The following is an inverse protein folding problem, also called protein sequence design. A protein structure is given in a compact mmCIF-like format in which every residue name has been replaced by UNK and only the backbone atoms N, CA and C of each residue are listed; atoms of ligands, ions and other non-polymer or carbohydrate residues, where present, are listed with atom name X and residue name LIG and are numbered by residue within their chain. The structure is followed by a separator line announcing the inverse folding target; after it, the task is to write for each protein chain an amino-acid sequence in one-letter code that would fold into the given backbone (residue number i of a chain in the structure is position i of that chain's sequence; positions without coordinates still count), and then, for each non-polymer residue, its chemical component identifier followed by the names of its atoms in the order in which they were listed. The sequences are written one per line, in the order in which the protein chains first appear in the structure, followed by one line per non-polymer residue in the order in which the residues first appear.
data_IF_130472805410
#
_entry.id   IF_130472805410
#
_cell.length_a   1.000
_cell.length_b   1.000
_cell.length_c   1.000
_cell.angle_alpha   90.00
_cell.angle_beta   90.00
_cell.angle_gamma   90.00
#
_symmetry.space_group_name_H-M   'P 1'
#
loop_
_entity.id
_entity.type
_entity.pdbx_description
1 polymer ?
#
# COMPACT_ATOMS: atom_id res chain seq x y z
N UNK A 1 14.84 43.17 19.91
CA UNK A 1 13.47 42.16 20.09
C UNK A 1 13.15 41.38 18.65
N UNK A 2 13.46 40.24 18.57
CA UNK A 2 13.55 39.36 17.08
C UNK A 2 12.12 39.67 16.67
N UNK A 3 11.08 39.43 15.73
CA UNK A 3 10.43 39.65 15.18
C UNK A 3 9.55 38.16 15.61
N UNK A 4 8.32 38.36 15.70
CA UNK A 4 7.28 37.16 15.84
C UNK A 4 6.85 36.56 14.35
N UNK A 5 7.09 37.13 13.29
CA UNK A 5 7.16 36.77 12.03
C UNK A 5 7.73 35.72 11.28
N UNK A 6 8.47 35.08 12.06
CA UNK A 6 9.72 33.84 12.09
C UNK A 6 8.92 32.18 12.12
N UNK A 7 7.93 32.70 11.95
CA UNK A 7 7.00 30.86 11.61
C UNK A 7 6.97 30.69 10.36
N UNK A 8 7.90 30.16 9.69
CA UNK A 8 8.36 29.69 8.52
C UNK A 8 7.85 28.34 9.11
N UNK A 9 6.45 27.71 8.80
CA UNK A 9 6.45 26.46 9.37
C UNK A 9 6.40 25.43 7.70
N UNK A 10 7.68 24.99 8.33
CA UNK A 10 8.31 23.19 8.09
C UNK A 10 7.76 22.61 7.18
N UNK A 11 6.86 23.45 5.59
CA UNK A 11 6.52 22.47 4.90
C UNK A 11 7.15 23.27 3.53
N UNK A 12 8.30 22.76 3.42
CA UNK A 12 9.35 23.31 1.52
C UNK A 12 8.37 22.05 0.56
N UNK A 13 7.55 23.36 0.21
CA UNK A 13 6.57 23.15 -1.18
C UNK A 13 7.47 22.94 -2.55
N UNK A 14 8.01 21.17 -2.77
CA UNK A 14 8.89 21.28 -3.78
C UNK A 14 7.97 21.28 -5.07
N UNK A 15 7.91 21.84 -6.48
CA UNK A 15 7.27 21.64 -7.27
C UNK A 15 8.34 21.99 -8.47
N UNK A 16 8.02 20.33 -8.86
CA UNK A 16 9.42 19.45 -10.23
C UNK A 16 8.20 19.25 -11.35
N UNK A 17 8.72 19.92 -12.13
CA UNK A 17 8.26 18.91 -13.65
C UNK A 17 8.92 18.19 -14.28
N UNK A 18 10.27 17.96 -13.97
CA UNK A 18 10.75 16.60 -14.32
C UNK A 18 12.07 16.67 -13.07
N UNK A 19 12.08 15.66 -12.90
CA UNK A 19 13.36 15.36 -12.21
C UNK A 19 13.68 13.78 -12.67
N UNK A 20 15.26 13.93 -12.55
CA UNK A 20 16.34 12.51 -12.77
C UNK A 20 16.59 11.64 -11.52
N UNK A 21 16.36 12.54 -10.35
CA UNK A 21 16.97 12.07 -9.15
C UNK A 21 16.66 12.93 -8.03
N UNK A 22 15.83 12.29 -7.03
CA UNK A 22 15.72 13.50 -5.69
C UNK A 22 16.14 13.13 -4.45
N UNK A 23 17.03 13.59 -3.59
CA UNK A 23 17.20 12.94 -2.52
C UNK A 23 16.43 14.80 -0.96
N UNK A 24 16.04 14.10 -0.42
CA UNK A 24 15.37 14.74 0.93
C UNK A 24 15.43 13.75 2.35
N UNK A 25 16.04 15.25 2.99
CA UNK A 25 16.23 14.81 4.55
C UNK A 25 15.86 15.36 5.50
N UNK A 26 14.85 15.92 5.37
CA UNK A 26 14.70 16.89 5.92
C UNK A 26 13.30 16.67 7.12
N UNK A 27 12.54 16.78 7.95
CA UNK A 27 11.78 16.45 9.15
C UNK A 27 10.27 16.27 8.55
N UNK A 28 9.96 17.13 8.13
CA UNK A 28 8.67 17.09 6.73
C UNK A 28 8.72 17.32 5.72
N UNK A 29 8.15 16.34 4.46
CA UNK A 29 8.08 16.42 3.09
C UNK A 29 6.49 16.83 2.51
N UNK A 30 6.37 17.31 1.80
CA UNK A 30 5.12 18.05 0.82
C UNK A 30 5.76 18.07 -0.58
N UNK A 31 5.58 16.93 -1.84
CA UNK A 31 5.89 17.03 -2.83
C UNK A 31 5.17 17.02 -3.20
N UNK A 32 4.69 17.81 -4.35
CA UNK A 32 4.24 17.70 -5.97
C UNK A 32 4.42 17.89 -7.65
N UNK A 33 4.60 16.98 -8.02
CA UNK A 33 5.35 16.75 -9.25
C UNK A 33 4.32 16.12 -10.23
N UNK A 34 4.76 15.82 -11.48
CA UNK A 34 4.24 15.94 -12.94
C UNK A 34 4.90 14.11 -12.91
N UNK A 35 6.16 13.77 -13.26
CA UNK A 35 6.77 12.71 -13.51
C UNK A 35 8.06 12.76 -12.15
N UNK A 36 8.59 11.83 -11.14
CA UNK A 36 9.94 11.77 -10.64
C UNK A 36 10.40 10.26 -11.24
N UNK A 37 11.56 10.18 -11.44
CA UNK A 37 12.24 9.10 -11.95
C UNK A 37 12.94 8.26 -10.75
N UNK A 38 13.56 8.71 -9.51
CA UNK A 38 14.22 8.41 -8.88
C UNK A 38 14.39 9.24 -7.80
N UNK A 39 13.56 8.45 -6.37
CA UNK A 39 13.55 9.27 -5.73
C UNK A 39 13.85 8.54 -4.02
N UNK A 40 14.95 9.45 -2.95
CA UNK A 40 15.14 8.72 -1.84
C UNK A 40 14.91 9.89 -1.14
N UNK A 41 14.43 8.99 0.40
CA UNK A 41 13.66 9.97 1.20
C UNK A 41 13.79 9.64 2.59
N UNK A 42 14.61 10.06 2.87
CA UNK A 42 14.42 10.22 5.00
C UNK A 42 13.86 10.86 5.65
N UNK A 43 13.00 11.08 6.28
CA UNK A 43 11.76 11.72 7.06
C UNK A 43 10.82 11.14 7.98
N UNK A 44 10.37 11.95 8.98
CA UNK A 44 9.75 11.80 9.91
C UNK A 44 8.04 11.83 9.26
N UNK A 45 7.25 12.84 8.14
CA UNK A 45 6.67 12.56 7.84
C UNK A 45 6.62 13.24 6.05
N UNK A 46 5.96 12.40 5.54
CA UNK A 46 5.72 12.44 3.66
C UNK A 46 4.59 12.28 3.20
N UNK A 47 4.70 13.11 2.54
CA UNK A 47 3.18 13.50 1.52
C UNK A 47 3.58 13.70 0.00
N UNK A 48 3.05 13.04 -0.65
CA UNK A 48 3.23 12.83 -2.28
C UNK A 48 1.93 12.93 -3.24
N UNK A 49 1.58 14.01 -3.84
CA UNK A 49 1.09 14.03 -4.92
C UNK A 49 1.60 13.90 -6.41
N UNK A 50 1.60 12.94 -6.67
CA UNK A 50 2.80 12.38 -8.21
C UNK A 50 1.72 12.00 -9.58
N UNK A 51 1.77 12.06 -10.70
CA UNK A 51 1.14 11.24 -11.72
C UNK A 51 2.44 10.34 -12.17
N UNK A 52 3.25 9.97 -11.79
CA UNK A 52 4.13 8.92 -12.11
C UNK A 52 5.53 9.00 -11.07
N UNK A 53 5.64 7.90 -10.59
CA UNK A 53 6.82 7.66 -9.64
C UNK A 53 7.48 6.29 -10.18
N UNK A 54 8.35 6.21 -10.99
CA UNK A 54 8.95 4.95 -11.26
C UNK A 54 9.72 4.29 -10.29
N UNK A 55 10.47 4.63 -9.50
CA UNK A 55 11.84 4.00 -8.38
C UNK A 55 11.74 4.85 -7.24
N UNK A 56 11.27 4.42 -6.18
CA UNK A 56 11.38 5.39 -4.83
C UNK A 56 11.85 4.54 -3.55
N UNK A 57 13.06 5.16 -3.02
CA UNK A 57 13.19 4.55 -1.57
C UNK A 57 12.81 5.75 -0.54
N UNK A 58 11.70 5.01 0.43
CA UNK A 58 10.76 5.82 1.40
C UNK A 58 11.22 4.82 3.00
N UNK A 59 11.95 6.04 3.37
CA UNK A 59 11.72 5.90 5.00
C UNK A 59 11.03 7.24 5.67
N UNK A 60 10.04 6.47 6.80
CA UNK A 60 9.47 7.52 7.57
C UNK A 60 8.72 7.14 8.71
N UNK A 61 8.10 7.80 9.86
CA UNK A 61 7.12 7.88 10.69
C UNK A 61 6.04 7.36 10.16
N UNK A 62 5.53 8.45 9.05
CA UNK A 62 4.12 8.43 8.64
C UNK A 62 4.34 9.13 6.73
N UNK A 63 3.52 8.37 6.25
CA UNK A 63 3.13 8.11 4.83
C UNK A 63 2.17 8.64 4.10
N UNK A 64 1.70 9.56 3.55
CA UNK A 64 0.91 9.38 2.65
C UNK A 64 0.62 10.32 1.12
N UNK A 65 0.67 8.91 0.59
CA UNK A 65 1.17 9.02 -1.26
C UNK A 65 -0.48 8.84 -1.65
N UNK A 66 -0.45 10.17 -2.62
CA UNK A 66 -1.50 9.91 -3.86
C UNK A 66 -0.44 10.57 -5.11
N UNK A 67 -1.02 8.95 -5.47
CA UNK A 67 -0.23 8.58 -7.03
C UNK A 67 -1.20 8.34 -7.98
N UNK A 68 -0.69 8.24 -9.22
CA UNK A 68 -1.40 8.09 -10.42
C UNK A 68 -0.83 6.46 -10.78
N UNK A 69 0.39 6.94 -11.09
CA UNK A 69 0.94 5.34 -11.44
C UNK A 69 2.87 5.31 -10.08
N UNK A 70 2.41 4.30 -9.46
CA UNK A 70 3.57 4.12 -8.40
C UNK A 70 4.21 2.68 -8.92
N UNK A 71 5.30 2.56 -9.45
CA UNK A 71 6.31 1.12 -10.11
C UNK A 71 7.56 1.11 -8.91
N UNK A 72 7.97 0.05 -8.86
CA UNK A 72 9.21 -0.50 -8.13
C UNK A 72 9.55 0.66 -6.61
N UNK A 73 8.64 0.41 -5.57
CA UNK A 73 8.93 1.39 -4.67
C UNK A 73 9.52 -0.09 -3.39
N UNK A 74 9.86 0.91 -2.74
CA UNK A 74 10.65 0.14 -1.42
C UNK A 74 10.13 1.28 -0.19
N UNK A 75 9.31 0.64 0.49
CA UNK A 75 8.63 1.38 1.18
C UNK A 75 8.95 1.32 2.61
N UNK A 76 9.81 1.56 3.97
CA UNK A 76 9.00 1.60 5.03
C UNK A 76 8.85 2.52 5.96
N UNK A 77 7.46 2.09 6.71
CA UNK A 77 7.00 3.01 7.48
C UNK A 77 6.57 2.57 8.29
N UNK A 78 6.28 3.32 9.95
CA UNK A 78 5.36 3.00 11.17
C UNK A 78 4.02 3.08 10.46
N UNK A 79 3.56 4.09 9.61
CA UNK A 79 2.02 4.55 9.20
C UNK A 79 2.31 4.81 7.92
N UNK A 80 1.55 4.21 7.10
CA UNK A 80 1.54 4.58 5.25
C UNK A 80 -0.47 4.19 4.82
N UNK A 81 -0.53 5.25 4.21
CA UNK A 81 -1.73 5.41 3.35
C UNK A 81 -1.20 5.51 1.99
N UNK A 82 -1.90 4.68 1.21
CA UNK A 82 -1.58 4.80 -0.21
C UNK A 82 -3.19 4.96 -0.75
N UNK A 83 -2.99 6.06 -1.63
CA UNK A 83 -4.10 6.29 -2.02
C UNK A 83 -3.53 6.09 -4.31
N UNK A 84 -3.55 5.04 -4.74
CA UNK A 84 -2.85 4.81 -5.79
C UNK A 84 -3.86 4.43 -7.43
N UNK A 85 -3.58 5.06 -8.22
CA UNK A 85 -4.27 4.33 -9.31
C UNK A 85 -4.12 2.93 -10.07
N UNK A 86 -2.36 3.19 -10.29
CA UNK A 86 -1.87 1.84 -10.75
C UNK A 86 -0.71 1.05 -9.59
N UNK A 87 -0.20 0.63 -8.49
CA UNK A 87 0.74 -0.23 -8.03
C UNK A 87 1.14 -0.87 -8.82
N UNK A 88 2.22 -1.14 -9.39
CA UNK A 88 2.83 -2.23 -9.94
C UNK A 88 4.76 -2.37 -8.99
N UNK A 89 4.64 -4.00 -8.78
CA UNK A 89 5.84 -4.35 -8.35
C UNK A 89 6.78 -3.67 -7.13
N UNK A 90 6.04 -4.06 -6.03
CA UNK A 90 6.39 -3.32 -4.71
C UNK A 90 6.97 -4.22 -3.48
N UNK A 91 8.10 -3.41 -2.98
CA UNK A 91 8.27 -3.97 -1.30
C UNK A 91 7.90 -2.56 -0.54
N UNK A 92 6.69 -3.19 0.51
CA UNK A 92 6.14 -1.97 1.56
C UNK A 92 6.28 -2.88 3.03
N UNK A 93 7.10 -2.38 3.52
CA UNK A 93 6.97 -2.52 5.61
C UNK A 93 6.59 -1.64 5.91
N UNK A 94 5.38 -2.10 6.75
CA UNK A 94 5.04 -1.23 7.39
C UNK A 94 4.54 -1.70 8.90
N UNK A 95 4.19 -0.59 9.92
CA UNK A 95 3.48 -1.35 11.26
C UNK A 95 1.81 -1.68 10.70
N UNK A 96 1.61 -0.80 10.30
CA UNK A 96 0.34 -0.19 9.71
C UNK A 96 0.03 0.27 8.37
N UNK A 97 -0.57 0.03 7.47
CA UNK A 97 -0.89 -0.04 6.14
C UNK A 97 -2.40 0.15 5.73
N UNK A 98 -2.76 0.89 4.66
CA UNK A 98 -3.91 1.16 4.25
C UNK A 98 -3.93 1.47 2.68
N UNK A 99 -4.20 0.84 2.05
CA UNK A 99 -4.57 0.69 0.29
C UNK A 99 -5.61 0.82 -0.09
N UNK A 100 -5.45 1.85 -0.98
CA UNK A 100 -6.70 2.07 -1.55
C UNK A 100 -6.14 2.26 -3.04
N UNK A 101 -6.80 1.36 -3.52
CA UNK A 101 -5.61 1.26 -5.24
C UNK A 101 -6.81 0.66 -6.34
N UNK A 102 -6.64 1.37 -7.26
CA UNK A 102 -7.71 0.66 -8.35
C UNK A 102 -6.67 -0.92 -9.11
N UNK A 103 -5.35 -0.76 -9.33
CA UNK A 103 -5.64 -1.87 -9.64
C UNK A 103 -3.98 -2.03 -8.99
N UNK A 104 -3.60 -2.88 -8.55
CA UNK A 104 -2.40 -4.05 -7.72
C UNK A 104 -1.93 -5.14 -7.85
N UNK A 105 -0.46 -4.90 -8.35
CA UNK A 105 0.26 -5.86 -9.10
C UNK A 105 0.97 -6.55 -8.83
N UNK A 106 1.75 -7.56 -8.85
CA UNK A 106 2.96 -7.88 -7.94
C UNK A 106 3.73 -7.16 -6.88
N UNK A 107 2.92 -7.52 -5.74
CA UNK A 107 3.37 -7.06 -4.62
C UNK A 107 4.32 -8.04 -3.61
N UNK A 108 5.12 -7.55 -2.68
CA UNK A 108 5.76 -8.51 -1.63
C UNK A 108 5.09 -7.40 -0.24
N UNK A 109 4.02 -7.58 0.82
CA UNK A 109 3.65 -6.74 1.59
C UNK A 109 3.84 -7.55 2.98
N UNK A 110 4.71 -7.00 3.58
CA UNK A 110 4.91 -7.38 4.93
C UNK A 110 4.71 -6.24 5.86
N UNK A 111 3.52 -6.46 7.18
CA UNK A 111 3.13 -5.59 8.09
C UNK A 111 2.61 -6.25 9.52
N UNK A 112 2.68 -5.75 10.13
CA UNK A 112 1.31 -5.86 11.85
C UNK A 112 0.27 -6.13 10.83
N UNK A 113 -0.31 -5.27 10.74
CA UNK A 113 -1.72 -4.35 10.43
C UNK A 113 -1.70 -4.09 9.37
N UNK A 114 -2.67 -4.68 7.96
CA UNK A 114 -2.98 -4.13 6.89
C UNK A 114 -4.59 -3.75 6.09
N UNK A 115 -4.71 -3.12 5.60
CA UNK A 115 -6.51 -3.17 4.89
C UNK A 115 -5.73 -2.31 3.48
N UNK A 116 -6.82 -3.63 2.85
CA UNK A 116 -6.86 -3.13 1.09
C UNK A 116 -8.18 -3.32 0.50
N UNK A 117 -8.41 -1.87 0.02
CA UNK A 117 -9.51 -1.36 -0.68
C UNK A 117 -9.47 -1.75 -2.29
N UNK A 118 -9.34 -2.58 -2.59
CA UNK A 118 -9.11 -2.41 -4.01
C UNK A 118 -9.88 -3.23 -4.90
N UNK A 119 -9.60 -2.43 -6.60
CA UNK A 119 -10.68 -2.70 -7.52
C UNK A 119 -9.80 -4.59 -8.20
N UNK A 120 -9.09 -4.30 -8.36
CA UNK A 120 -8.14 -5.86 -8.75
C UNK A 120 -6.92 -5.69 -7.96
N UNK A 121 -6.79 -6.78 -7.69
CA UNK A 121 -5.06 -7.39 -6.97
C UNK A 121 -5.35 -8.87 -7.36
N UNK A 122 -3.70 -8.63 -8.22
CA UNK A 122 -2.97 -9.66 -8.87
C UNK A 122 -1.84 -9.98 -8.59
N UNK A 123 -1.03 -11.59 -8.18
CA UNK A 123 -0.43 -12.08 -7.94
C UNK A 123 0.38 -11.33 -6.90
N UNK A 124 -0.31 -11.81 -5.65
CA UNK A 124 0.29 -11.00 -3.82
C UNK A 124 0.58 -11.69 -3.15
N UNK A 125 1.66 -11.24 -3.00
CA UNK A 125 2.45 -12.19 -1.49
C UNK A 125 2.38 -10.90 0.16
N UNK A 126 1.18 -11.50 0.76
CA UNK A 126 1.10 -10.87 1.69
C UNK A 126 1.60 -11.65 3.22
N UNK A 127 2.58 -11.29 3.94
CA UNK A 127 2.81 -11.63 5.50
C UNK A 127 1.91 -10.80 6.73
N UNK A 128 1.46 -11.09 7.18
CA UNK A 128 0.68 -9.74 8.24
C UNK A 128 0.38 -10.45 9.52
N UNK A 129 0.43 -9.47 10.19
CA UNK A 129 -0.05 -10.16 11.77
C UNK A 129 -1.79 -10.35 11.18
N UNK A 130 -2.35 -9.07 10.87
CA UNK A 130 -3.43 -8.81 10.73
C UNK A 130 -4.20 -8.30 9.32
N UNK A 131 -4.84 -8.95 9.03
CA UNK A 131 -5.48 -8.13 7.33
C UNK A 131 -6.71 -8.19 6.97
N UNK A 132 -7.05 -7.24 6.34
CA UNK A 132 -8.45 -6.76 6.00
C UNK A 132 -8.70 -6.82 4.36
N UNK A 133 -9.31 -7.49 3.50
CA UNK A 133 -9.17 -7.37 2.36
C UNK A 133 -10.88 -6.95 2.15
N UNK A 134 -11.03 -5.21 1.19
CA UNK A 134 -12.48 -5.21 0.41
C UNK A 134 -11.74 -5.35 -1.06
N UNK A 135 -12.22 -6.38 -2.07
CA UNK A 135 -11.66 -6.51 -3.15
C UNK A 135 -12.58 -6.90 -4.11
N UNK A 136 -12.83 -6.27 -5.71
CA UNK A 136 -13.84 -7.06 -6.51
C UNK A 136 -13.76 -7.38 -6.51
N UNK A 137 -11.86 -7.65 -7.68
CA UNK A 137 -11.20 -9.07 -7.85
C UNK A 137 -9.78 -9.29 -7.56
N UNK A 138 -9.61 -10.69 -6.87
CA UNK A 138 -8.53 -11.03 -6.15
C UNK A 138 -7.70 -12.62 -7.40
N UNK A 139 -6.87 -12.55 -7.99
CA UNK A 139 -6.25 -13.56 -8.66
C UNK A 139 -5.11 -13.90 -7.84
N UNK A 140 -4.99 -15.05 -7.58
CA UNK A 140 -4.11 -15.63 -7.44
C UNK A 140 -2.68 -14.85 -6.05
N UNK A 141 -3.61 -14.74 -4.81
CA UNK A 141 -2.86 -14.08 -3.64
C UNK A 141 -2.31 -15.53 -2.99
N UNK A 142 -1.42 -15.19 -2.83
CA UNK A 142 -0.51 -15.86 -1.51
C UNK A 142 -0.44 -15.16 -0.06
N UNK A 143 -1.67 -15.49 0.37
CA UNK A 143 -1.64 -14.79 2.59
C UNK A 143 -1.15 -16.00 3.28
N UNK A 144 -0.62 -15.05 4.15
CA UNK A 144 0.20 -15.49 5.69
C UNK A 144 -0.62 -14.61 6.38
N UNK A 145 -1.13 -14.82 7.00
CA UNK A 145 -1.74 -14.27 8.43
C UNK A 145 -2.22 -14.92 9.91
N UNK A 146 -1.90 -14.59 10.81
CA UNK A 146 -2.50 -14.66 11.92
C UNK A 146 -4.20 -14.97 12.07
N UNK A 147 -4.68 -13.13 11.79
CA UNK A 147 -6.00 -12.93 11.68
C UNK A 147 -5.99 -12.47 9.95
N UNK A 148 -7.25 -12.94 9.30
CA UNK A 148 -8.07 -12.35 7.99
C UNK A 148 -9.42 -12.14 8.13
N UNK A 149 -9.77 -11.30 7.46
CA UNK A 149 -10.95 -11.13 6.91
C UNK A 149 -10.74 -10.70 5.62
N UNK A 150 -12.04 -11.21 4.71
CA UNK A 150 -11.72 -11.14 3.36
C UNK A 150 -13.43 -10.67 2.43
N UNK A 151 -13.63 -9.95 1.71
CA UNK A 151 -14.14 -9.62 1.79
C UNK A 151 -14.61 -9.06 0.06
N UNK A 152 -14.92 -10.44 -0.54
CA UNK A 152 -14.22 -10.43 -2.25
C UNK A 152 -15.39 -10.88 -2.96
N UNK A 153 -15.75 -10.19 -4.38
CA UNK A 153 -16.41 -10.07 -4.85
C UNK A 153 -16.28 -11.73 -6.37
N UNK A 154 -15.04 -11.36 -6.50
CA UNK A 154 -14.32 -12.68 -6.97
C UNK A 154 -13.05 -12.93 -7.11
N UNK A 155 -13.05 -14.42 -6.26
CA UNK A 155 -12.01 -15.21 -6.05
C UNK A 155 -11.02 -16.15 -6.58
N UNK A 156 -10.26 -16.22 -7.41
CA UNK A 156 -9.03 -17.04 -8.43
C UNK A 156 -8.39 -17.47 -7.66
N UNK A 157 -7.71 -19.11 -8.31
CA UNK A 157 -6.47 -19.54 -7.74
C UNK A 157 -6.03 -18.83 -6.22
N UNK A 158 -6.29 -18.76 -5.03
CA UNK A 158 -5.79 -18.14 -3.97
C UNK A 158 -5.19 -19.71 -3.06
N UNK A 159 -4.16 -19.08 -2.51
CA UNK A 159 -3.38 -19.91 -1.54
C UNK A 159 -3.15 -18.90 -0.34
N UNK A 160 -4.10 -19.42 0.74
CA UNK A 160 -4.40 -18.86 1.95
C UNK A 160 -4.24 -19.72 3.67
N UNK A 161 -3.16 -19.41 4.09
CA UNK A 161 -2.70 -19.84 5.31
C UNK A 161 -3.07 -18.96 6.04
N UNK A 162 -3.91 -19.25 7.45
CA UNK A 162 -4.12 -18.22 8.37
C UNK A 162 -4.71 -19.29 10.32
N UNK A 163 -4.25 -18.18 11.30
CA UNK A 163 -5.01 -18.90 12.05
C UNK A 163 -6.27 -18.65 12.26
N UNK A 164 -6.71 -17.79 12.14
CA UNK A 164 -8.03 -16.95 12.00
C UNK A 164 -8.77 -16.57 11.05
N UNK A 165 -9.58 -16.82 9.82
CA UNK A 165 -10.28 -16.59 8.82
C UNK A 165 -11.79 -16.29 8.89
N UNK A 166 -12.20 -15.24 7.97
CA UNK A 166 -13.69 -14.84 8.33
C UNK A 166 -13.47 -14.89 6.29
N UNK A 167 -14.18 -15.39 5.33
CA UNK A 167 -14.19 -15.34 4.39
C UNK A 167 -16.23 -14.87 4.16
N UNK A 168 -16.16 -13.93 2.88
CA UNK A 168 -17.41 -13.63 1.91
C UNK A 168 -17.27 -13.15 1.01
N UNK A 169 -17.21 -14.19 -0.19
CA UNK A 169 -16.85 -14.12 -1.08
C UNK A 169 -18.19 -14.14 -1.83
N UNK A 170 -18.31 -14.07 -3.33
CA UNK A 170 -19.42 -13.93 -4.20
C UNK A 170 -19.35 -15.18 -5.18
N UNK A 171 -18.55 -15.31 -5.64
CA UNK A 171 -17.67 -15.88 -6.82
C UNK A 171 -16.64 -16.90 -6.88
N UNK A 172 -16.52 -18.15 -6.61
CA UNK A 172 -15.25 -18.58 -5.93
C UNK A 172 -14.62 -19.97 -7.44
N UNK A 173 -13.39 -19.98 -7.93
CA UNK A 173 -13.15 -19.96 -8.89
C UNK A 173 -12.35 -21.65 -9.26
N UNK A 174 -11.27 -21.47 -7.51
CA UNK A 174 -10.50 -22.70 -6.92
C UNK A 174 -10.24 -22.13 -5.95
N UNK A 175 -9.53 -22.79 -4.56
CA UNK A 175 -9.49 -22.30 -3.40
C UNK A 175 -8.47 -23.67 -2.74
N UNK A 176 -7.46 -23.18 -1.96
CA UNK A 176 -6.30 -23.67 -1.31
C UNK A 176 -6.08 -22.83 -0.14
N UNK A 177 -6.71 -23.58 0.93
CA UNK A 177 -6.66 -22.85 2.29
C UNK A 177 -6.61 -23.61 3.36
N UNK A 178 -5.25 -23.14 3.87
CA UNK A 178 -5.11 -23.76 5.48
C UNK A 178 -5.67 -22.98 6.58
N UNK A 179 -6.71 -23.35 7.06
CA UNK A 179 -7.32 -22.46 8.05
C UNK A 179 -7.11 -23.08 9.64
N UNK A 180 -6.71 -22.93 10.34
CA UNK A 180 -7.19 -23.06 11.84
C UNK A 180 -8.50 -22.96 12.18
N UNK A 181 -8.79 -22.13 12.31
CA UNK A 181 -10.41 -21.86 12.96
C UNK A 181 -10.98 -20.56 11.68
N UNK A 182 -12.46 -20.93 11.26
CA UNK A 182 -12.61 -19.80 10.09
C UNK A 182 -14.19 -19.94 10.20
N UNK A 183 -14.81 -18.59 9.05
CA UNK A 183 -15.72 -18.60 8.63
C UNK A 183 -15.80 -18.60 7.41
N UNK A 184 -16.62 -18.87 6.42
CA UNK A 184 -16.65 -18.91 5.09
C UNK A 184 -18.68 -19.09 4.52
N UNK A 185 -18.77 -17.60 3.78
CA UNK A 185 -19.78 -17.07 3.07
C UNK A 185 -19.89 -17.40 1.74
N UNK A 186 -20.64 -17.83 1.22
CA UNK A 186 -20.31 -17.98 -0.20
C UNK A 186 -21.92 -17.64 -0.50
N UNK A 187 -22.03 -16.27 -1.72
CA UNK A 187 -23.51 -15.91 -1.90
C UNK A 187 -23.29 -16.19 -3.62
N UNK A 188 -23.54 -17.69 -3.82
CA UNK A 188 -24.12 -18.12 -5.20
C UNK A 188 -25.02 -16.71 -5.86
N UNK A 189 -25.03 -16.41 -6.86
CA UNK A 189 -26.14 -15.72 -7.29
C UNK A 189 -26.26 -16.33 -8.99
#
# INVERSE_FOLDING_TARGET
MPDPDHILDFIELIFLCEVHTLFIGITEVALSAGTLNELLISSSQVIFAVSTLNAALIGSTHSIFAVSTLNDPLIGSTQAIFVVSTLNVVLIGSTQAIFVVSTLNAVLIGSSQVIFVVSTLNAVLIGSTQVIFAVSTLNDPLIGSTQAIFVVSTLNDPLIGSTQAIFVVSTLNDLLIDITQGIFAMSTS
#
